data_IF_808894512596
#
_entry.id   IF_808894512596
#
_cell.length_a   1.000
_cell.length_b   1.000
_cell.length_c   1.000
_cell.angle_alpha   90.00
_cell.angle_beta   90.00
_cell.angle_gamma   90.00
#
_symmetry.space_group_name_H-M   'P 1'
#
loop_
_entity.id
_entity.type
_entity.pdbx_description
1 polymer ?
#
# COMPACT_ATOMS: atom_id res chain seq x y z
N UNK A 1 2.11 35.59 -23.45
CA UNK A 1 3.03 34.72 -22.11
C UNK A 1 2.49 33.53 -21.44
N UNK A 2 4.22 32.44 -22.00
CA UNK A 2 3.55 31.48 -21.74
C UNK A 2 4.31 31.34 -20.36
N UNK A 3 3.40 30.69 -19.63
CA UNK A 3 3.62 30.75 -17.87
C UNK A 3 4.18 29.70 -18.05
N UNK A 4 5.72 29.36 -18.23
CA UNK A 4 6.77 28.43 -17.67
C UNK A 4 5.95 26.82 -17.11
N UNK A 5 5.39 25.94 -17.10
CA UNK A 5 5.02 24.93 -16.16
C UNK A 5 6.52 24.66 -15.28
N UNK A 6 6.34 25.46 -13.89
CA UNK A 6 7.38 25.28 -13.04
C UNK A 6 7.05 23.69 -12.75
N UNK A 7 7.42 22.82 -13.08
CA UNK A 7 7.32 21.41 -12.55
C UNK A 7 8.32 21.37 -11.47
N UNK A 8 7.59 21.18 -9.99
CA UNK A 8 7.90 21.32 -8.92
C UNK A 8 8.27 19.88 -8.88
N UNK A 9 10.14 20.16 -8.86
CA UNK A 9 10.89 18.58 -8.29
C UNK A 9 10.47 18.12 -7.05
N UNK A 10 10.41 16.69 -7.36
CA UNK A 10 10.61 16.11 -5.80
C UNK A 10 11.83 15.93 -5.61
N UNK A 11 12.22 15.65 -4.14
CA UNK A 11 13.42 15.44 -3.75
C UNK A 11 13.32 14.16 -2.99
N UNK A 12 12.24 13.38 -3.96
CA UNK A 12 12.41 11.10 -3.70
C UNK A 12 13.42 10.65 -4.81
N UNK A 13 13.90 9.93 -4.07
CA UNK A 13 14.63 9.02 -5.14
C UNK A 13 14.39 7.47 -5.45
N UNK A 14 14.67 6.85 -6.74
CA UNK A 14 14.25 5.45 -6.22
C UNK A 14 15.62 4.83 -5.34
N UNK A 15 15.14 3.83 -4.73
CA UNK A 15 16.57 3.35 -4.33
C UNK A 15 17.28 2.30 -4.85
N UNK A 16 16.77 1.64 -6.17
CA UNK A 16 17.79 0.88 -7.42
C UNK A 16 18.68 1.60 -8.09
N UNK A 17 18.22 2.94 -8.09
CA UNK A 17 19.23 3.89 -8.94
C UNK A 17 19.54 4.86 -8.66
N UNK A 18 19.97 4.66 -6.97
CA UNK A 18 20.97 5.06 -6.08
C UNK A 18 22.03 4.76 -5.63
N UNK A 19 22.82 5.56 -5.15
CA UNK A 19 24.17 5.22 -4.26
C UNK A 19 23.64 4.48 -2.49
N UNK A 20 22.40 4.64 -2.68
CA UNK A 20 21.95 4.51 -0.80
C UNK A 20 21.09 3.01 -0.96
N UNK A 21 21.95 2.24 0.38
CA UNK A 21 21.28 0.97 0.81
C UNK A 21 20.38 0.86 1.58
N UNK A 22 19.99 0.11 1.72
CA UNK A 22 18.85 -0.25 2.68
C UNK A 22 20.05 -0.54 4.44
N UNK A 23 19.51 -0.22 5.08
CA UNK A 23 20.02 0.14 6.39
C UNK A 23 20.81 -1.47 6.67
N UNK A 24 21.31 -1.85 7.28
CA UNK A 24 21.96 -3.49 7.74
C UNK A 24 20.60 -4.13 8.96
N UNK A 25 19.96 -4.86 8.21
CA UNK A 25 19.59 -6.13 9.13
C UNK A 25 17.66 -5.50 8.39
N UNK A 26 17.96 -4.34 7.63
CA UNK A 26 16.28 -4.15 7.37
C UNK A 26 16.55 -5.20 5.99
N UNK A 27 15.18 -5.85 5.60
CA UNK A 27 14.77 -6.84 4.35
C UNK A 27 14.87 -5.80 3.56
N UNK A 28 15.38 -6.50 2.18
CA UNK A 28 15.13 -6.26 0.47
C UNK A 28 13.20 -6.45 0.62
N UNK A 29 12.53 -5.73 0.50
CA UNK A 29 10.89 -5.89 0.17
C UNK A 29 10.64 -5.75 -1.24
N UNK A 30 11.61 -5.97 -2.35
CA UNK A 30 11.28 -5.70 -3.37
C UNK A 30 10.69 -6.86 -4.56
N UNK A 31 9.72 -7.16 -4.90
CA UNK A 31 9.10 -8.37 -5.51
C UNK A 31 8.35 -9.09 -4.27
N UNK A 32 8.07 -8.40 -3.27
CA UNK A 32 7.18 -8.75 -2.27
C UNK A 32 5.90 -8.71 -2.44
N UNK A 33 5.18 -9.74 -2.26
CA UNK A 33 3.63 -9.94 -2.62
C UNK A 33 2.86 -8.90 -1.91
N UNK A 34 2.00 -7.93 -2.16
CA UNK A 34 1.32 -7.37 -1.84
C UNK A 34 -0.37 -7.62 -1.62
N UNK A 35 -0.94 -7.62 -0.36
CA UNK A 35 -2.11 -8.46 0.06
C UNK A 35 -2.97 -6.75 0.75
N UNK A 36 -4.08 -6.53 -0.36
CA UNK A 36 -5.23 -5.91 0.16
C UNK A 36 -5.96 -5.89 1.10
N UNK A 37 -7.39 -5.50 1.38
CA UNK A 37 -8.23 -5.59 2.19
C UNK A 37 -8.95 -7.05 1.79
N UNK A 38 -9.12 -7.43 2.62
CA UNK A 38 -10.31 -9.33 1.90
C UNK A 38 -9.31 -10.00 2.00
N UNK A 39 -7.89 -9.91 2.46
CA UNK A 39 -6.44 -10.59 1.78
C UNK A 39 -6.52 -11.26 0.45
N UNK A 40 -6.73 -10.07 -0.62
CA UNK A 40 -6.64 -9.93 -1.52
C UNK A 40 -4.95 -9.72 -1.69
N UNK A 41 -5.03 -10.65 -3.30
CA UNK A 41 -3.65 -9.98 -3.92
C UNK A 41 -3.38 -9.15 -4.80
N UNK A 42 -3.09 -7.45 -4.63
CA UNK A 42 -3.13 -6.50 -5.20
C UNK A 42 -2.02 -6.28 -6.46
N UNK A 43 -0.47 -7.29 -5.96
CA UNK A 43 0.53 -7.26 -6.91
C UNK A 43 1.59 -7.52 -6.33
N UNK A 44 2.55 -6.52 -6.61
CA UNK A 44 4.02 -7.03 -6.06
C UNK A 44 4.69 -5.62 -5.85
N UNK A 45 5.60 -5.21 -4.69
CA UNK A 45 6.94 -4.14 -4.19
C UNK A 45 7.57 -3.88 -5.85
N UNK A 46 7.08 -2.96 -7.06
CA UNK A 46 8.52 -2.61 -7.77
C UNK A 46 9.62 -2.43 -7.18
N UNK A 47 9.84 -0.92 -6.25
CA UNK A 47 10.51 -0.32 -5.90
C UNK A 47 10.05 0.50 -4.46
N UNK A 48 11.11 1.26 -3.99
CA UNK A 48 10.95 2.33 -2.99
C UNK A 48 11.57 3.68 -3.56
N UNK A 49 10.87 4.66 -2.83
CA UNK A 49 11.42 6.46 -3.29
C UNK A 49 11.23 6.07 -1.64
N UNK A 50 12.79 6.71 -1.51
CA UNK A 50 13.25 7.27 -0.37
C UNK A 50 13.49 9.09 -0.34
N UNK A 51 12.79 10.12 0.62
CA UNK A 51 13.94 11.46 0.56
C UNK A 51 15.27 11.36 0.90
N UNK A 52 16.01 11.68 0.18
CA UNK A 52 17.52 12.02 0.02
C UNK A 52 17.98 12.43 0.85
N UNK A 53 17.18 13.54 1.67
CA UNK A 53 17.67 14.51 2.60
C UNK A 53 17.25 14.12 4.08
N UNK A 54 16.38 13.28 4.33
CA UNK A 54 15.63 12.32 5.73
C UNK A 54 15.90 11.37 5.27
N UNK A 55 16.68 10.54 4.45
CA UNK A 55 17.13 8.94 3.94
C UNK A 55 15.69 8.05 4.65
N UNK A 56 14.51 8.69 4.51
CA UNK A 56 13.39 8.12 5.20
C UNK A 56 12.51 7.48 3.81
N UNK A 57 11.94 6.18 3.70
CA UNK A 57 11.55 5.98 2.92
C UNK A 57 10.05 6.47 2.86
N UNK A 58 10.05 7.05 1.82
CA UNK A 58 8.21 7.46 1.78
C UNK A 58 6.93 7.05 1.00
N UNK A 59 7.11 6.37 -0.23
CA UNK A 59 6.53 5.35 -0.78
C UNK A 59 6.73 4.18 -0.97
N UNK A 60 5.92 3.35 -1.41
CA UNK A 60 6.45 1.93 -2.28
C UNK A 60 5.14 2.10 -3.27
N UNK A 61 6.84 1.37 -4.37
CA UNK A 61 6.05 1.44 -5.97
C UNK A 61 5.77 -0.25 -6.11
N UNK A 62 4.00 0.17 -6.24
CA UNK A 62 3.53 -1.14 -6.34
C UNK A 62 3.09 -1.93 -7.90
N UNK A 63 3.94 -2.65 -8.25
CA UNK A 63 2.55 -2.79 -9.67
C UNK A 63 1.74 -4.17 -9.40
N UNK A 64 0.85 -3.31 -9.37
CA UNK A 64 -1.20 -3.46 -9.59
C UNK A 64 -0.95 -5.01 -10.66
N UNK A 65 -1.33 -6.09 -10.27
CA UNK A 65 -1.62 -7.15 -11.03
C UNK A 65 -3.51 -6.99 -11.04
N UNK A 66 -3.65 -6.07 -12.40
CA UNK A 66 -4.89 -5.40 -12.63
C UNK A 66 -5.56 -6.51 -13.14
N UNK A 67 -5.61 -7.89 -13.67
CA UNK A 67 -6.58 -9.10 -14.01
C UNK A 67 -7.61 -9.40 -12.88
N UNK A 68 -7.16 -9.51 -11.72
CA UNK A 68 -7.71 -10.40 -10.78
C UNK A 68 -8.93 -9.76 -10.40
N UNK A 69 -8.40 -7.80 -10.34
CA UNK A 69 -8.61 -7.03 -9.53
C UNK A 69 -9.94 -6.05 -10.38
N UNK A 70 -10.06 -6.70 -11.64
CA UNK A 70 -10.71 -5.85 -12.86
C UNK A 70 -9.94 -4.41 -13.03
N UNK A 71 -8.81 -4.46 -12.68
CA UNK A 71 -8.30 -2.83 -13.17
C UNK A 71 -6.89 -3.07 -14.05
N UNK A 72 -6.46 -2.05 -14.88
CA UNK A 72 -5.44 -2.13 -15.39
C UNK A 72 -4.09 -1.97 -14.74
N UNK A 73 -3.26 -3.00 -15.44
CA UNK A 73 -2.15 -3.26 -14.71
C UNK A 73 -1.14 -2.03 -14.61
N UNK A 74 -0.76 -1.39 -13.47
CA UNK A 74 0.29 -0.09 -13.87
C UNK A 74 1.12 -0.13 -12.19
N UNK A 75 1.94 0.96 -12.29
CA UNK A 75 3.07 1.39 -11.56
C UNK A 75 2.21 2.19 -10.79
N UNK A 76 1.93 1.99 -9.00
CA UNK A 76 1.00 3.42 -8.34
C UNK A 76 2.04 3.43 -7.29
N UNK A 77 2.01 4.49 -6.77
CA UNK A 77 2.59 5.02 -5.29
C UNK A 77 1.22 4.87 -4.07
N UNK A 78 2.00 4.47 -2.75
CA UNK A 78 1.19 3.82 -1.96
C UNK A 78 2.31 4.51 -0.48
N UNK A 79 1.83 5.32 0.00
CA UNK A 79 2.46 6.04 1.40
C UNK A 79 3.12 4.69 2.11
N UNK A 80 4.06 4.84 2.53
CA UNK A 80 4.48 3.65 3.36
C UNK A 80 4.12 3.51 4.75
N UNK A 81 3.41 4.33 5.45
CA UNK A 81 2.91 4.46 6.86
C UNK A 81 1.21 3.89 6.44
N UNK A 82 0.78 3.52 5.48
CA UNK A 82 -0.38 2.52 4.73
C UNK A 82 0.38 0.91 5.42
N UNK A 83 1.86 0.49 5.28
CA UNK A 83 1.70 -0.19 4.83
C UNK A 83 2.52 -1.07 6.73
N UNK A 84 2.63 -2.82 6.39
CA UNK A 84 3.01 -3.16 7.33
C UNK A 84 3.65 -4.15 6.30
N UNK A 85 4.76 -4.70 7.38
CA UNK A 85 5.47 -5.86 6.58
C UNK A 85 5.37 -7.13 7.19
N UNK A 86 5.20 -8.44 6.37
CA UNK A 86 4.91 -9.26 7.14
C UNK A 86 6.34 -10.20 6.99
N UNK A 87 7.40 -10.16 7.58
CA UNK A 87 8.53 -10.87 6.94
C UNK A 87 9.36 -12.00 6.62
N UNK A 88 8.28 -12.59 7.64
CA UNK A 88 8.36 -14.32 7.47
C UNK A 88 7.73 -14.59 6.57
N UNK A 89 6.58 -14.34 5.89
CA UNK A 89 5.83 -14.27 4.36
C UNK A 89 6.28 -13.99 3.48
N UNK A 90 7.41 -12.61 3.23
CA UNK A 90 7.55 -12.01 2.49
C UNK A 90 6.19 -11.06 2.19
N UNK A 91 6.06 -10.57 2.72
CA UNK A 91 4.14 -10.01 2.20
C UNK A 91 4.30 -8.59 2.92
N UNK A 92 4.07 -7.86 1.76
CA UNK A 92 3.53 -6.45 2.46
C UNK A 92 1.87 -6.40 2.21
N UNK A 93 1.10 -5.95 3.84
CA UNK A 93 -0.22 -5.58 3.88
C UNK A 93 -0.43 -4.45 4.11
N UNK A 94 -1.45 -3.98 3.33
CA UNK A 94 -2.15 -3.07 3.18
C UNK A 94 -3.31 -2.60 3.76
N UNK A 95 -3.99 -2.45 5.19
CA UNK A 95 -5.09 -3.14 5.69
C UNK A 95 -6.15 -2.22 5.33
N UNK A 96 -5.69 -0.85 5.06
CA UNK A 96 -5.96 0.79 4.70
C UNK A 96 -6.81 0.92 2.90
N UNK A 97 -5.69 -0.26 2.51
CA UNK A 97 -6.75 0.09 0.60
C UNK A 97 -7.49 -0.83 0.29
N UNK A 98 -8.50 0.00 -0.57
CA UNK A 98 -9.51 -1.04 -0.98
C UNK A 98 -9.38 -0.84 -2.71
N UNK A 99 -10.34 -1.20 -2.90
CA UNK A 99 -10.29 -1.36 -4.69
C UNK A 99 -10.28 -0.11 -5.74
N UNK A 100 -11.29 0.52 -5.35
CA UNK A 100 -11.79 2.43 -5.13
C UNK A 100 -10.83 3.12 -5.00
N UNK A 101 -9.50 2.89 -3.66
CA UNK A 101 -8.24 3.34 -3.41
C UNK A 101 -7.48 3.50 -5.39
N UNK A 102 -6.93 2.00 -5.64
CA UNK A 102 -5.97 1.40 -6.28
C UNK A 102 -6.67 2.22 -7.66
N UNK A 103 -7.90 2.11 -8.02
CA UNK A 103 -8.63 2.68 -9.17
C UNK A 103 -8.60 4.06 -9.70
N UNK A 104 -8.07 4.76 -8.32
CA UNK A 104 -7.91 6.24 -8.39
C UNK A 104 -6.63 7.06 -8.15
N UNK A 105 -5.84 6.44 -7.77
CA UNK A 105 -4.23 6.43 -7.90
C UNK A 105 -3.59 6.76 -9.46
N UNK A 106 -2.94 7.73 -9.43
CA UNK A 106 -2.28 8.00 -10.32
C UNK A 106 -1.14 6.92 -10.77
N UNK A 107 -0.48 7.02 -11.92
CA UNK A 107 -0.11 5.65 -12.65
C UNK A 107 1.38 6.64 -12.33
N UNK A 108 2.34 5.63 -11.85
CA UNK A 108 3.34 6.31 -11.75
C UNK A 108 4.44 5.68 -12.56
N UNK A 109 5.34 6.25 -13.72
CA UNK A 109 6.27 6.62 -14.58
C UNK A 109 7.85 6.70 -13.68
N UNK A 110 8.24 5.23 -14.06
CA UNK A 110 9.83 5.38 -13.56
C UNK A 110 10.93 6.66 -13.59
N UNK A 111 11.07 6.95 -12.12
CA UNK A 111 11.91 8.74 -12.45
C UNK A 111 11.22 9.78 -12.76
N UNK A 112 10.22 9.49 -13.01
CA UNK A 112 9.42 10.68 -13.00
C UNK A 112 8.37 11.02 -11.89
N UNK A 113 8.94 11.32 -10.94
CA UNK A 113 8.40 11.88 -9.40
C UNK A 113 7.70 13.25 -9.75
N UNK A 114 7.22 13.88 -9.38
CA UNK A 114 6.77 15.48 -8.97
C UNK A 114 5.60 15.85 -7.87
N UNK A 115 5.66 16.83 -7.29
CA UNK A 115 4.99 17.25 -6.38
C UNK A 115 3.66 16.85 -6.50
N UNK A 116 2.95 17.20 -7.69
CA UNK A 116 1.60 17.06 -7.86
C UNK A 116 1.58 15.74 -7.82
N UNK A 117 1.99 14.99 -8.60
CA UNK A 117 2.00 13.35 -8.50
C UNK A 117 1.80 12.66 -6.77
N UNK A 118 3.00 13.46 -5.68
CA UNK A 118 2.77 13.48 -4.61
C UNK A 118 1.02 13.64 -3.98
N UNK A 119 0.65 15.07 -4.47
CA UNK A 119 -0.46 15.67 -4.04
C UNK A 119 -1.47 14.74 -4.52
N UNK A 120 -1.59 14.07 -6.02
CA UNK A 120 -2.58 13.73 -6.17
C UNK A 120 -2.25 11.98 -5.43
N UNK A 121 -1.63 11.81 -5.22
CA UNK A 121 -1.54 10.63 -4.32
C UNK A 121 -2.41 10.93 -2.78
N UNK A 122 -1.48 11.76 -1.86
CA UNK A 122 -2.38 12.14 -0.76
C UNK A 122 -3.84 12.18 -0.91
N UNK A 123 -4.21 13.05 -2.20
CA UNK A 123 -5.73 13.63 -1.78
C UNK A 123 -6.66 11.96 -2.14
N UNK A 124 -6.22 10.66 -2.47
CA UNK A 124 -7.06 9.35 -2.89
C UNK A 124 -6.81 8.98 -1.18
N UNK A 125 -5.94 8.82 -0.41
CA UNK A 125 -6.28 8.69 0.81
C UNK A 125 -6.54 9.56 2.19
N UNK A 126 -7.14 10.79 1.46
CA UNK A 126 -7.94 11.96 2.26
C UNK A 126 -8.96 11.33 2.62
N UNK A 127 -9.63 11.57 4.37
CA UNK A 127 -11.37 11.29 4.33
C UNK A 127 -11.91 12.18 3.62
N UNK A 128 -12.62 11.56 2.99
CA UNK A 128 -14.41 12.05 2.30
C UNK A 128 -15.24 13.47 2.74
N UNK A 129 -14.63 14.26 4.43
CA UNK A 129 -15.01 14.93 4.64
C UNK A 129 -14.06 16.32 4.40
N UNK A 130 -13.28 16.69 4.08
CA UNK A 130 -12.57 18.04 3.15
C UNK A 130 -12.27 18.74 4.09
N UNK A 131 -11.18 18.05 5.45
CA UNK A 131 -9.53 19.31 5.79
C UNK A 131 -9.28 19.16 4.38
N UNK A 132 -9.82 19.98 3.58
CA UNK A 132 -8.65 20.64 2.43
C UNK A 132 -7.36 20.49 3.52
N UNK A 133 -6.37 20.04 3.19
CA UNK A 133 -4.94 20.10 3.24
C UNK A 133 -4.90 21.92 2.79
N UNK A 134 -4.35 23.18 3.89
CA UNK A 134 -4.21 24.36 3.72
C UNK A 134 -3.21 24.78 2.65
N UNK A 135 -3.46 24.92 1.65
CA UNK A 135 -2.35 25.45 0.52
C UNK A 135 -1.04 25.56 1.13
N UNK A 136 -0.91 25.94 2.77
CA UNK A 136 0.63 26.37 3.01
C UNK A 136 1.55 25.22 3.45
N UNK A 137 0.24 24.14 3.57
CA UNK A 137 1.69 22.67 3.63
C UNK A 137 2.13 22.37 2.44
N UNK A 138 1.84 23.16 1.06
CA UNK A 138 2.41 23.06 0.14
C UNK A 138 3.57 22.52 -0.23
N UNK A 139 4.41 24.10 0.20
CA UNK A 139 5.27 24.50 -0.04
C UNK A 139 6.04 23.72 1.29
N UNK A 140 6.18 23.54 2.86
CA UNK A 140 6.86 22.90 3.59
C UNK A 140 6.74 21.09 3.28
N UNK A 141 7.83 20.48 3.08
CA UNK A 141 8.02 19.41 2.50
C UNK A 141 8.12 18.93 4.06
N UNK A 142 8.52 18.63 5.49
CA UNK A 142 8.09 18.59 6.49
C UNK A 142 7.01 18.62 7.24
N UNK A 143 6.13 19.58 6.85
CA UNK A 143 4.55 19.65 7.34
C UNK A 143 4.22 18.51 6.24
N UNK A 144 4.24 18.39 4.82
CA UNK A 144 3.65 17.49 4.17
C UNK A 144 3.76 15.96 4.49
N UNK A 145 5.14 15.94 4.77
CA UNK A 145 5.28 14.34 5.42
C UNK A 145 4.87 14.01 7.25
N UNK A 146 4.76 15.27 7.65
CA UNK A 146 4.24 15.36 8.98
C UNK A 146 2.54 14.30 8.95
N UNK A 147 2.46 13.76 8.56
CA UNK A 147 1.05 12.56 8.35
C UNK A 147 1.04 11.41 8.65
N UNK A 148 0.21 11.05 9.21
CA UNK A 148 0.22 9.52 9.69
C UNK A 148 0.53 8.36 8.45
N UNK A 149 0.23 8.90 6.79
CA UNK A 149 0.24 8.16 5.75
C UNK A 149 1.85 8.05 5.67
N UNK A 150 2.92 8.60 6.50
CA UNK A 150 4.16 8.51 5.86
C UNK A 150 4.92 8.06 7.28
N UNK A 151 4.17 7.89 8.38
CA UNK A 151 4.65 7.34 9.36
C UNK A 151 5.45 5.49 9.27
N UNK A 152 6.23 5.83 9.11
CA UNK A 152 7.02 4.48 8.97
C UNK A 152 7.07 3.53 10.25
N UNK A 153 7.07 4.15 11.32
CA UNK A 153 6.68 3.07 12.66
C UNK A 153 6.19 1.43 12.10
N UNK A 154 4.79 1.51 11.67
CA UNK A 154 4.44 0.21 11.63
C UNK A 154 5.14 -0.13 10.34
N UNK A 155 5.70 0.45 9.42
CA UNK A 155 7.00 -0.43 8.22
C UNK A 155 7.95 -0.84 9.61
N UNK A 156 7.89 -0.26 10.48
CA UNK A 156 9.83 -0.67 11.29
C UNK A 156 9.38 -1.89 12.44
N UNK A 157 8.02 -1.50 12.78
CA UNK A 157 7.70 -2.70 13.84
C UNK A 157 7.48 -4.09 13.68
N UNK A 158 7.93 -4.80 12.66
CA UNK A 158 7.41 -5.75 12.49
C UNK A 158 8.19 -7.04 13.72
N UNK A 159 8.01 -6.69 14.83
CA UNK A 159 8.47 -7.13 16.04
C UNK A 159 6.83 -7.51 16.91
N UNK A 160 5.70 -7.18 16.66
CA UNK A 160 4.56 -7.30 17.13
C UNK A 160 3.64 -8.22 16.19
N UNK A 161 4.55 -9.56 15.64
CA UNK A 161 3.45 -10.22 14.70
C UNK A 161 2.98 -11.44 15.09
N UNK A 162 3.51 -11.92 16.26
CA UNK A 162 3.05 -13.56 16.77
C UNK A 162 1.57 -13.59 16.90
N UNK A 163 0.89 -12.57 17.47
CA UNK A 163 -0.47 -12.03 17.40
C UNK A 163 -1.29 -12.00 16.55
N UNK A 164 -0.78 -11.44 15.44
CA UNK A 164 -1.42 -11.10 14.32
C UNK A 164 -1.21 -11.80 13.28
N UNK A 165 -0.59 -12.86 13.60
CA UNK A 165 0.31 -14.32 12.78
C UNK A 165 -1.33 -14.94 13.53
N UNK A 166 -1.36 -15.44 14.78
CA UNK A 166 -2.79 -16.11 15.42
C UNK A 166 -4.08 -15.47 14.57
N UNK A 167 -3.96 -14.51 14.56
CA UNK A 167 -5.59 -13.33 14.40
C UNK A 167 -5.83 -13.94 13.49
N UNK A 168 -5.05 -13.60 12.01
CA UNK A 168 -5.15 -14.33 10.21
C UNK A 168 -5.08 -15.97 10.45
N UNK A 169 -4.39 -16.23 10.98
CA UNK A 169 -4.82 -18.10 11.41
C UNK A 169 -6.24 -18.28 11.51
N UNK A 170 -6.54 -17.61 12.90
CA UNK A 170 -7.95 -17.80 13.65
C UNK A 170 -8.72 -17.49 12.60
N UNK A 171 -8.69 -15.93 11.99
CA UNK A 171 -9.48 -15.58 10.38
C UNK A 171 -10.17 -16.21 9.54
N UNK A 172 -9.02 -17.10 8.99
CA UNK A 172 -8.88 -18.35 7.99
C UNK A 172 -9.69 -19.40 8.96
N UNK A 173 -9.15 -20.06 9.71
CA UNK A 173 -9.65 -21.02 10.44
C UNK A 173 -11.31 -21.20 10.50
N UNK A 174 -11.87 -19.76 11.03
CA UNK A 174 -12.93 -19.41 11.39
C UNK A 174 -13.86 -19.07 9.42
N UNK A 175 -13.38 -18.47 8.75
CA UNK A 175 -13.89 -18.71 7.55
C UNK A 175 -14.11 -20.11 6.88
N UNK A 176 -12.83 -20.99 6.96
CA UNK A 176 -12.98 -22.46 6.54
C UNK A 176 -13.96 -23.41 7.16
N UNK A 177 -13.92 -22.73 8.94
CA UNK A 177 -15.46 -23.42 9.43
C UNK A 177 -16.54 -23.13 9.09
N UNK A 178 -17.11 -21.50 8.68
CA UNK A 178 -18.33 -21.32 8.28
C UNK A 178 -18.79 -21.77 6.96
N UNK A 179 -17.13 -21.96 5.83
CA UNK A 179 -17.77 -22.24 4.61
C UNK A 179 -17.88 -23.80 4.70
N UNK A 180 -17.50 -24.92 5.31
CA UNK A 180 -17.81 -26.24 5.54
C UNK A 180 -19.33 -26.37 6.10
N UNK A 181 -19.55 -25.85 7.01
CA UNK A 181 -20.82 -25.59 7.70
C UNK A 181 -22.25 -24.75 6.82
N UNK A 182 -21.56 -24.51 6.25
CA UNK A 182 -22.74 -23.91 4.78
C UNK A 182 -23.15 -25.06 3.83
N UNK A 183 -21.84 -25.63 3.33
CA UNK A 183 -21.57 -26.43 2.66
C UNK A 183 -22.65 -28.24 3.26
N UNK A 184 -22.36 -28.06 4.57
CA UNK A 184 -22.71 -29.40 5.23
C UNK A 184 -24.83 -29.01 5.37
N UNK A 185 -25.44 -27.49 5.78
CA UNK A 185 -26.49 -27.39 5.27
C UNK A 185 -27.06 -27.50 4.76
N UNK A 186 -26.43 -27.14 3.12
CA UNK A 186 -26.70 -27.43 1.94
C UNK A 186 -27.41 -28.75 1.27
N UNK A 187 -26.02 -29.47 1.60
CA UNK A 187 -25.83 -31.14 1.84
C UNK A 187 -27.54 -32.06 2.53
N UNK A 188 -27.70 -31.61 3.44
CA UNK A 188 -28.87 -31.41 4.60
C UNK A 188 -30.03 -31.30 4.34
N UNK A 189 -30.20 -29.98 3.84
CA UNK A 189 -31.67 -29.63 2.38
C UNK A 189 -31.49 -30.59 1.27
N UNK A 190 -30.89 -30.89 0.50
CA UNK A 190 -30.92 -31.72 -0.58
C UNK A 190 -31.69 -33.05 -0.24
N UNK A 191 -30.99 -33.84 0.66
CA UNK A 191 -31.53 -35.08 1.29
C UNK A 191 -32.78 -34.69 1.94
N UNK A 192 -33.47 -33.78 2.01
CA UNK A 192 -34.75 -33.83 2.79
C UNK A 192 -35.70 -33.44 1.23
N UNK A 193 -35.11 -32.74 0.82
CA UNK A 193 -35.80 -32.44 -1.04
C UNK A 193 -36.25 -33.81 -1.54
N UNK A 194 -35.52 -34.85 -1.55
CA UNK A 194 -35.35 -36.20 -2.04
C UNK A 194 -36.06 -37.21 -1.59
N UNK A 195 -37.28 -36.71 -0.71
CA UNK A 195 -38.41 -37.82 -0.09
C UNK A 195 -39.51 -37.36 -0.69
#
# INVERSE_FOLDING_TARGET
MLQADHVRTSYLKELHSSEFEMVKGEPDIRNWKVIGLQNQEVGKVSELLFDEVSHRVRYLVININGKPLNLISRLVLVPVGLAELLKEEKVVLLSGLNITHLASLPTYEKGKISRDTEYAVREVFSPANGLAYQNDDMEDRDAFYNHEHFNDERFARSGLQIDKKNALKEGIKENIERVKESVRKMENDVDKMGK
#
